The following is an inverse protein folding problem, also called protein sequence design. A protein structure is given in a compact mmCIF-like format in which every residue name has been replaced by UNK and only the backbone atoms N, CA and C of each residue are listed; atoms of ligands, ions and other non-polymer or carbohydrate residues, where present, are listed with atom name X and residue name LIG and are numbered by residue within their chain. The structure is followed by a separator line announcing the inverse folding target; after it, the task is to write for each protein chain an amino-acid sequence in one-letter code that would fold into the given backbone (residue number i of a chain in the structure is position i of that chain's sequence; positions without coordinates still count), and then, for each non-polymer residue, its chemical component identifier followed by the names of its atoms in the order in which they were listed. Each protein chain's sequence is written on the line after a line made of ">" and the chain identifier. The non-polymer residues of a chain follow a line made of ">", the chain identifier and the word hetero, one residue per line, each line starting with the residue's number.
data_IF_400219563877
#
_entry.id   IF_400219563877
#
_cell.length_a   1.000
_cell.length_b   1.000
_cell.length_c   1.000
_cell.angle_alpha   90.00
_cell.angle_beta   90.00
_cell.angle_gamma   90.00
#
_symmetry.space_group_name_H-M   'P 1'
#
loop_
_entity.id
_entity.type
_entity.pdbx_description
1 polymer ?
#
# COMPACT_ATOMS: atom_id res chain seq x y z
N UNK A 1 -16.98 -10.86 -51.88
CA UNK A 1 -15.93 -10.80 -50.97
C UNK A 1 -16.38 -11.61 -50.09
N UNK A 2 -15.77 -13.02 -49.95
CA UNK A 2 -15.77 -13.76 -49.11
C UNK A 2 -14.96 -13.64 -47.94
N UNK A 3 -15.62 -13.16 -46.85
CA UNK A 3 -14.56 -13.59 -45.20
C UNK A 3 -14.44 -15.33 -44.61
N UNK A 4 -13.26 -15.29 -45.12
CA UNK A 4 -13.40 -16.81 -45.35
C UNK A 4 -12.54 -16.45 -43.19
N UNK A 5 -13.52 -17.10 -42.89
CA UNK A 5 -13.48 -16.80 -41.32
C UNK A 5 -13.10 -18.39 -40.87
N UNK A 6 -12.06 -18.79 -40.41
CA UNK A 6 -11.15 -19.55 -39.72
C UNK A 6 -12.07 -20.30 -38.95
N UNK A 7 -12.04 -21.81 -39.60
CA UNK A 7 -13.54 -22.97 -38.48
C UNK A 7 -12.62 -23.05 -36.97
N UNK A 8 -13.70 -22.82 -36.50
CA UNK A 8 -13.54 -23.02 -34.85
C UNK A 8 -13.31 -24.72 -34.61
N UNK A 9 -11.85 -24.83 -33.76
CA UNK A 9 -11.41 -26.27 -33.28
C UNK A 9 -12.81 -26.86 -32.77
N UNK A 10 -12.89 -27.84 -33.09
CA UNK A 10 -14.02 -28.63 -32.27
C UNK A 10 -13.68 -29.43 -31.62
N UNK A 11 -13.95 -30.12 -30.21
CA UNK A 11 -13.42 -31.04 -29.05
C UNK A 11 -12.82 -30.54 -28.51
N UNK A 12 -12.04 -31.70 -27.55
CA UNK A 12 -11.58 -31.81 -25.94
C UNK A 12 -10.26 -30.56 -26.85
N UNK A 13 -10.05 -29.46 -25.63
CA UNK A 13 -8.80 -29.07 -25.59
C UNK A 13 -7.38 -29.95 -25.81
N UNK A 14 -6.25 -29.88 -26.78
CA UNK A 14 -5.44 -30.02 -27.07
C UNK A 14 -4.01 -30.18 -25.35
N UNK A 15 -3.15 -30.98 -25.43
CA UNK A 15 -2.56 -30.47 -24.60
C UNK A 15 -1.31 -28.94 -25.20
N UNK A 16 -1.04 -28.63 -24.67
CA UNK A 16 0.36 -27.52 -24.98
C UNK A 16 1.51 -28.16 -25.98
N UNK A 17 1.84 -27.76 -27.05
CA UNK A 17 3.04 -28.23 -27.63
C UNK A 17 4.51 -27.98 -27.01
N UNK A 18 5.17 -28.76 -26.53
CA UNK A 18 6.26 -28.23 -26.44
C UNK A 18 7.18 -28.09 -27.41
N UNK A 19 8.18 -26.29 -27.10
CA UNK A 19 8.71 -25.86 -28.14
C UNK A 19 10.05 -26.02 -27.64
N UNK A 20 10.80 -26.58 -28.10
CA UNK A 20 12.15 -26.56 -27.62
C UNK A 20 13.15 -25.32 -28.08
N UNK A 21 12.82 -24.55 -28.50
CA UNK A 21 12.83 -22.83 -28.63
C UNK A 21 12.35 -21.89 -28.18
N UNK A 22 10.85 -22.21 -27.36
CA UNK A 22 10.79 -21.14 -26.64
C UNK A 22 11.46 -20.70 -25.32
N UNK A 23 12.13 -19.14 -25.96
CA UNK A 23 12.56 -18.44 -24.68
C UNK A 23 11.48 -18.47 -23.18
N UNK A 24 12.29 -19.43 -22.24
CA UNK A 24 12.42 -19.59 -21.17
C UNK A 24 12.24 -18.37 -20.09
N UNK A 25 11.31 -17.97 -19.83
CA UNK A 25 11.24 -16.49 -19.05
C UNK A 25 11.83 -16.72 -17.48
N UNK A 26 12.09 -18.04 -17.32
CA UNK A 26 12.92 -18.64 -16.13
C UNK A 26 14.42 -18.17 -16.48
N UNK A 27 14.73 -16.77 -15.52
CA UNK A 27 16.42 -16.62 -15.09
C UNK A 27 17.53 -17.69 -14.83
N UNK A 28 18.03 -18.18 -15.55
CA UNK A 28 19.27 -18.90 -14.50
C UNK A 28 19.64 -18.09 -13.26
N UNK A 29 19.70 -19.13 -12.44
CA UNK A 29 20.34 -18.99 -11.12
C UNK A 29 21.07 -18.15 -10.72
N UNK A 30 21.64 -16.40 -10.41
CA UNK A 30 22.25 -15.74 -10.34
C UNK A 30 23.73 -15.84 -9.11
N UNK A 31 24.43 -15.78 -9.61
CA UNK A 31 26.04 -15.94 -8.97
C UNK A 31 25.93 -15.38 -7.45
N UNK A 32 26.12 -15.56 -6.80
CA UNK A 32 26.27 -15.00 -5.25
C UNK A 32 27.06 -13.43 -5.37
N UNK A 33 27.73 -13.08 -6.53
CA UNK A 33 28.52 -11.91 -6.67
C UNK A 33 28.50 -11.05 -7.56
N UNK A 34 27.17 -11.66 -8.04
CA UNK A 34 26.29 -10.62 -9.34
C UNK A 34 25.26 -9.64 -8.96
N UNK A 35 24.82 -9.66 -7.62
CA UNK A 35 24.22 -9.13 -6.60
C UNK A 35 24.98 -7.50 -5.91
N UNK A 36 25.22 -6.71 -6.53
CA UNK A 36 25.93 -5.49 -5.95
C UNK A 36 24.83 -4.89 -5.25
N UNK A 37 24.66 -5.35 -3.78
CA UNK A 37 24.02 -4.40 -2.37
C UNK A 37 24.63 -3.23 -2.35
N UNK A 38 23.93 -1.92 -3.22
CA UNK A 38 24.16 -1.25 -2.39
C UNK A 38 23.66 -0.70 -0.62
N UNK A 39 25.32 -1.11 -0.02
CA UNK A 39 25.12 -0.54 0.96
C UNK A 39 24.82 0.64 1.54
N UNK A 40 23.66 0.85 2.07
CA UNK A 40 23.81 2.35 2.93
C UNK A 40 21.95 2.25 2.96
N UNK A 41 20.89 1.93 2.38
CA UNK A 41 19.83 2.05 1.97
C UNK A 41 19.13 0.92 2.95
N UNK A 42 18.69 0.88 4.30
CA UNK A 42 18.11 0.13 5.14
C UNK A 42 16.69 -0.01 4.16
N UNK A 43 16.65 -1.40 3.75
CA UNK A 43 15.81 -1.75 2.88
C UNK A 43 14.81 -2.23 3.38
N UNK A 44 13.65 -1.68 4.31
CA UNK A 44 12.35 -2.30 4.90
C UNK A 44 11.83 -3.33 4.34
N UNK A 45 12.54 -4.71 3.87
CA UNK A 45 11.29 -5.71 3.79
C UNK A 45 10.37 -5.77 4.59
N UNK A 46 9.38 -5.63 3.41
CA UNK A 46 8.04 -6.16 4.16
C UNK A 46 7.84 -8.13 3.57
N UNK A 47 8.08 -8.62 4.72
CA UNK A 47 8.31 -9.92 4.27
C UNK A 47 6.82 -10.07 4.15
N UNK A 48 6.34 -10.81 3.04
CA UNK A 48 5.02 -11.17 2.14
C UNK A 48 4.67 -12.44 3.15
N UNK A 49 3.56 -12.04 3.91
CA UNK A 49 3.13 -13.81 5.06
C UNK A 49 2.17 -13.95 4.62
N UNK A 50 1.94 -15.00 3.83
CA UNK A 50 1.10 -16.06 2.92
C UNK A 50 -0.15 -16.13 3.67
N UNK A 51 -0.12 -16.08 5.04
CA UNK A 51 -0.82 -16.17 6.10
C UNK A 51 -1.83 -15.02 6.59
N UNK A 52 -1.14 -13.52 6.46
CA UNK A 52 -1.71 -12.58 7.04
C UNK A 52 -3.03 -12.60 6.17
N UNK A 53 -4.28 -12.13 6.65
CA UNK A 53 -5.28 -12.22 6.62
C UNK A 53 -5.38 -10.88 5.84
N UNK A 54 -5.93 -10.88 4.64
CA UNK A 54 -5.80 -9.54 3.53
C UNK A 54 -6.63 -8.95 3.93
N UNK A 55 -6.00 -7.39 4.50
CA UNK A 55 -7.02 -6.35 5.22
C UNK A 55 -7.57 -6.08 4.19
N UNK A 56 -8.95 -5.92 4.53
CA UNK A 56 -10.13 -5.88 3.21
C UNK A 56 -9.59 -3.99 2.82
N UNK A 57 -9.71 -3.92 1.65
CA UNK A 57 -9.84 -2.42 1.22
C UNK A 57 -10.08 -1.33 2.38
N UNK A 58 -9.95 -0.65 2.62
CA UNK A 58 -10.39 0.29 4.00
C UNK A 58 -11.62 1.29 2.94
N UNK A 59 -12.79 1.22 3.51
CA UNK A 59 -13.65 2.00 2.54
C UNK A 59 -13.25 3.62 2.19
N UNK A 60 -12.69 3.90 1.12
CA UNK A 60 -12.02 5.30 0.41
C UNK A 60 -12.17 6.68 1.70
N UNK A 61 -13.57 6.55 2.07
CA UNK A 61 -14.02 7.36 3.30
C UNK A 61 -13.38 7.62 4.52
N UNK A 62 -12.65 6.42 4.63
CA UNK A 62 -11.74 6.31 6.35
C UNK A 62 -10.82 7.60 6.48
N UNK A 63 -10.08 7.74 4.82
CA UNK A 63 -9.00 8.42 4.75
C UNK A 63 -9.37 10.16 5.40
N UNK A 64 -10.67 10.11 4.83
CA UNK A 64 -11.31 11.59 5.10
C UNK A 64 -12.06 12.23 6.54
N UNK A 65 -12.66 10.83 6.90
CA UNK A 65 -12.87 10.13 8.67
C UNK A 65 -11.72 10.95 9.47
N UNK A 66 -10.54 10.41 8.91
CA UNK A 66 -9.33 10.24 10.15
C UNK A 66 -8.34 11.74 9.58
N UNK A 67 -8.97 12.32 8.49
CA UNK A 67 -8.55 13.61 8.21
C UNK A 67 -9.50 14.72 9.50
N UNK A 68 -10.71 14.58 9.28
CA UNK A 68 -11.80 15.10 9.73
C UNK A 68 -11.71 15.46 11.93
N UNK A 69 -11.36 13.80 12.07
CA UNK A 69 -11.38 13.82 13.46
C UNK A 69 -10.02 14.38 13.52
N UNK A 70 -8.96 14.57 13.26
CA UNK A 70 -7.61 14.77 13.64
C UNK A 70 -7.53 16.50 13.35
N UNK A 71 -8.52 17.27 12.33
CA UNK A 71 -8.70 18.69 12.93
C UNK A 71 -10.02 18.41 14.20
N UNK A 72 -10.33 18.30 14.12
CA UNK A 72 -11.50 18.08 15.29
C UNK A 72 -10.57 18.11 16.94
N UNK A 73 -9.63 17.21 16.90
CA UNK A 73 -9.25 17.03 18.28
C UNK A 73 -7.87 18.33 17.98
N UNK A 74 -7.51 18.42 16.69
CA UNK A 74 -6.17 20.03 17.22
C UNK A 74 -7.24 21.47 17.56
N UNK A 75 -8.81 21.44 17.32
CA UNK A 75 -9.36 22.05 17.55
C UNK A 75 -9.85 22.10 18.93
N UNK A 76 -10.24 20.98 19.63
CA UNK A 76 -10.55 20.83 20.93
C UNK A 76 -9.21 21.17 21.56
N UNK A 77 -7.77 20.99 21.31
CA UNK A 77 -6.26 21.58 21.95
C UNK A 77 -6.69 22.54 22.36
N UNK A 78 -6.89 23.34 21.04
CA UNK A 78 -6.45 24.95 20.96
C UNK A 78 -7.53 25.04 22.07
N UNK A 79 -8.87 24.89 21.88
CA UNK A 79 -9.93 25.34 22.87
C UNK A 79 -9.18 25.65 24.37
N UNK A 80 -8.62 24.20 24.34
CA UNK A 80 -8.70 23.80 26.04
C UNK A 80 -6.96 24.51 26.53
N UNK A 81 -6.69 25.02 25.58
CA UNK A 81 -5.12 25.41 25.86
C UNK A 81 -5.37 27.08 25.83
N UNK A 82 -6.54 27.77 25.21
CA UNK A 82 -7.21 29.37 25.32
C UNK A 82 -7.50 29.45 26.61
N UNK A 83 -8.81 28.18 27.16
CA UNK A 83 -9.21 28.46 28.16
C UNK A 83 -8.35 28.39 29.67
N UNK A 84 -7.05 27.48 29.28
CA UNK A 84 -6.14 27.50 30.58
C UNK A 84 -5.63 28.86 30.68
N UNK A 85 -5.31 29.18 29.58
CA UNK A 85 -4.66 30.71 29.35
C UNK A 85 -5.40 31.67 30.35
N UNK A 86 -6.42 31.81 30.00
CA UNK A 86 -7.61 33.25 30.78
C UNK A 86 -7.83 32.50 31.62
N UNK A 87 -8.06 31.07 32.67
CA UNK A 87 -8.09 31.36 33.78
C UNK A 87 -6.33 31.92 34.77
N UNK A 88 -5.30 31.41 34.26
CA UNK A 88 -4.39 31.80 34.42
C UNK A 88 -4.10 33.34 35.04
N UNK A 89 -4.66 34.05 34.03
CA UNK A 89 -4.81 35.55 34.17
C UNK A 89 -5.52 35.92 34.87
N UNK A 90 -6.95 35.16 35.21
CA UNK A 90 -8.33 35.74 36.29
C UNK A 90 -7.05 35.38 37.20
N UNK A 91 -6.80 34.47 38.16
CA UNK A 91 -5.87 33.94 39.54
C UNK A 91 -4.64 34.89 39.24
N UNK A 92 -3.65 35.19 38.49
CA UNK A 92 -2.52 36.29 38.67
C UNK A 92 -3.19 37.69 39.21
N UNK A 93 -4.18 38.33 39.01
CA UNK A 93 -4.89 39.53 38.79
C UNK A 93 -5.59 39.68 40.32
N UNK A 94 -5.88 38.34 40.68
CA UNK A 94 -6.36 38.44 42.34
C UNK A 94 -5.37 38.43 43.72
N UNK A 95 -4.10 38.45 43.44
CA UNK A 95 -3.20 38.12 44.24
C UNK A 95 -1.78 39.41 44.52
N UNK A 96 -2.05 40.64 43.94
CA UNK A 96 -1.19 41.47 44.09
C UNK A 96 -2.13 42.50 44.89
#
# INVERSE_FOLDING_TARGET
>A
MSDSKRPLLKGPPRPPRSNPLALSYTEPPRLKNEVTRTKNDSIRVVEFNGSAIPQPFLDPSIMQKKAQLERERKLEQEKSTRQQLERNQTEGSSRS
#
